data_IF_959229729461
#
_entry.id   IF_959229729461
#
_cell.length_a   1.000
_cell.length_b   1.000
_cell.length_c   1.000
_cell.angle_alpha   90.00
_cell.angle_beta   90.00
_cell.angle_gamma   90.00
#
_symmetry.space_group_name_H-M   'P 1'
#
loop_
_entity.id
_entity.type
_entity.pdbx_description
1 polymer ?
#
# COMPACT_ATOMS: atom_id res chain seq x y z
N UNK A 1 -33.04 -1.47 13.28
CA UNK A 1 -31.99 -2.59 12.33
C UNK A 1 -30.63 -1.51 12.50
N UNK A 2 -29.82 -1.63 13.01
CA UNK A 2 -28.12 -1.01 12.60
C UNK A 2 -27.89 -0.73 11.64
N UNK A 3 -27.15 0.59 11.18
CA UNK A 3 -27.03 1.11 9.54
C UNK A 3 -24.86 0.69 9.50
N UNK A 4 -25.05 -0.60 8.84
CA UNK A 4 -23.49 -1.15 8.32
C UNK A 4 -22.98 0.34 7.51
N UNK A 5 -21.80 0.49 7.92
CA UNK A 5 -21.31 1.74 6.90
C UNK A 5 -19.71 1.43 6.70
N UNK A 6 -19.17 2.12 5.33
CA UNK A 6 -18.36 1.20 4.86
C UNK A 6 -17.12 1.61 5.37
N UNK A 7 -16.07 1.26 5.55
CA UNK A 7 -14.66 1.57 6.23
C UNK A 7 -14.21 2.99 5.68
N UNK A 8 -14.39 2.93 4.19
CA UNK A 8 -14.21 3.85 3.67
C UNK A 8 -15.05 5.17 3.96
N UNK A 9 -16.20 5.64 4.19
CA UNK A 9 -17.33 6.29 4.64
C UNK A 9 -16.65 6.55 5.55
N UNK A 10 -16.76 5.76 6.69
CA UNK A 10 -16.48 5.80 8.23
C UNK A 10 -14.91 6.93 7.84
N UNK A 11 -13.77 6.44 7.18
CA UNK A 11 -12.35 7.25 7.45
C UNK A 11 -12.88 8.65 7.06
N UNK A 12 -13.92 8.56 5.83
CA UNK A 12 -13.89 9.96 4.94
C UNK A 12 -14.42 10.72 6.57
N UNK A 13 -15.87 10.51 7.12
CA UNK A 13 -16.29 10.85 8.21
C UNK A 13 -15.54 11.21 9.00
N UNK A 14 -14.94 10.31 9.73
CA UNK A 14 -14.04 10.56 10.88
C UNK A 14 -12.66 11.76 10.64
N UNK A 15 -12.55 12.08 9.21
CA UNK A 15 -11.67 13.44 8.97
C UNK A 15 -10.41 12.15 9.05
N UNK A 16 -9.66 11.31 8.98
CA UNK A 16 -8.78 10.58 8.78
C UNK A 16 -8.35 10.47 7.66
N UNK A 17 -8.12 11.37 7.00
CA UNK A 17 -7.58 11.86 5.07
C UNK A 17 -7.79 13.98 5.04
N UNK A 18 -7.11 14.14 4.59
CA UNK A 18 -6.73 15.09 4.38
C UNK A 18 -8.24 15.95 3.40
N UNK A 19 -8.85 16.95 3.99
CA UNK A 19 -9.91 17.48 3.56
C UNK A 19 -10.03 18.00 2.09
N UNK A 20 -8.76 18.21 1.46
CA UNK A 20 -8.78 18.34 -0.25
C UNK A 20 -9.25 16.86 -0.96
N UNK A 21 -9.14 15.77 -0.19
CA UNK A 21 -9.53 14.43 -1.07
C UNK A 21 -10.99 14.05 -1.03
N UNK A 22 -11.28 13.43 -1.65
CA UNK A 22 -12.86 13.07 -2.46
C UNK A 22 -13.01 11.44 -1.74
N UNK A 23 -14.35 11.17 -1.36
CA UNK A 23 -15.07 9.66 -1.27
C UNK A 23 -16.08 9.54 -2.33
N UNK A 24 -15.41 8.56 -3.33
CA UNK A 24 -16.35 7.70 -4.54
C UNK A 24 -16.28 6.71 -4.24
N UNK A 25 -17.98 6.47 -4.57
CA UNK A 25 -18.69 4.93 -4.32
C UNK A 25 -18.63 4.27 -3.23
N UNK A 26 -18.22 5.45 -1.68
CA UNK A 26 -17.93 4.65 -0.42
C UNK A 26 -16.80 4.30 0.20
N UNK A 27 -15.80 3.86 -0.86
CA UNK A 27 -15.17 2.91 -0.62
C UNK A 27 -13.64 3.61 -1.03
N UNK A 28 -13.39 3.74 -2.26
CA UNK A 28 -12.36 4.96 -2.74
C UNK A 28 -11.98 6.05 -2.12
N UNK A 29 -10.98 6.60 -1.69
CA UNK A 29 -10.43 8.03 -1.40
C UNK A 29 -9.70 8.37 -2.44
N UNK A 30 -9.77 9.48 -2.85
CA UNK A 30 -8.74 9.81 -3.78
C UNK A 30 -8.08 11.80 -3.72
N UNK A 31 -6.96 11.76 -3.74
CA UNK A 31 -6.31 12.88 -3.76
C UNK A 31 -6.62 13.83 -5.58
N UNK A 32 -6.26 15.03 -5.03
CA UNK A 32 -6.82 15.93 -6.67
C UNK A 32 -5.67 15.27 -7.60
N UNK A 33 -4.14 14.67 -7.38
CA UNK A 33 -3.63 14.63 -8.16
C UNK A 33 -4.04 12.82 -9.05
N UNK A 34 -5.38 12.28 -8.53
CA UNK A 34 -5.80 11.04 -8.87
C UNK A 34 -5.38 9.93 -7.95
N UNK A 35 -4.25 9.64 -7.50
CA UNK A 35 -3.62 8.89 -6.13
C UNK A 35 -5.50 8.41 -5.53
N UNK A 36 -5.24 7.12 -5.45
CA UNK A 36 -6.69 6.69 -4.62
C UNK A 36 -6.22 5.45 -3.44
N UNK A 37 -6.79 5.44 -2.66
CA UNK A 37 -6.68 5.00 -1.28
C UNK A 37 -7.65 3.87 -1.35
N UNK A 38 -7.98 2.70 -0.56
CA UNK A 38 -8.91 1.96 -0.07
C UNK A 38 -8.17 0.97 1.28
N UNK A 39 -8.93 0.90 2.33
CA UNK A 39 -8.71 0.31 3.05
C UNK A 39 -10.02 -0.93 3.02
N UNK A 40 -10.04 -2.53 3.34
CA UNK A 40 -11.14 -3.23 3.23
C UNK A 40 -10.31 -4.83 4.35
N UNK A 41 -11.43 -5.67 4.91
CA UNK A 41 -10.84 -6.81 5.13
C UNK A 41 -10.88 -7.91 4.15
N UNK A 42 -9.91 -8.73 4.12
CA UNK A 42 -9.71 -9.81 3.00
C UNK A 42 -10.54 -10.71 4.08
N UNK A 43 -12.09 -11.43 3.69
CA UNK A 43 -12.40 -12.32 4.41
C UNK A 43 -11.76 -13.91 4.01
N UNK A 44 -11.36 -14.72 4.80
CA UNK A 44 -11.02 -16.43 4.66
C UNK A 44 -10.76 -16.89 6.01
N UNK A 45 -8.99 -18.03 5.17
CA UNK A 45 -8.75 -18.13 6.76
C UNK A 45 -8.31 -17.63 7.48
N UNK A 46 -7.20 -16.66 6.85
CA UNK A 46 -6.23 -15.94 7.31
C UNK A 46 -7.08 -14.29 7.07
N UNK A 47 -7.84 -14.09 8.28
CA UNK A 47 -8.60 -12.30 7.78
C UNK A 47 -7.52 -11.50 8.27
N UNK A 48 -7.53 -10.28 6.96
CA UNK A 48 -6.45 -9.45 7.01
C UNK A 48 -7.28 -8.20 7.20
N UNK A 49 -6.19 -7.59 7.30
CA UNK A 49 -6.37 -5.63 7.09
C UNK A 49 -5.75 -5.44 6.30
N UNK A 50 -6.40 -5.01 4.69
CA UNK A 50 -5.28 -4.56 3.82
C UNK A 50 -5.72 -2.83 3.53
N UNK A 51 -4.45 -2.03 3.53
CA UNK A 51 -4.48 -0.48 3.13
C UNK A 51 -3.82 -0.07 1.63
N UNK A 52 -4.75 0.01 0.51
CA UNK A 52 -3.46 0.10 -0.62
C UNK A 52 -3.53 1.54 -0.98
N UNK A 53 -2.56 1.53 -1.65
CA UNK A 53 -2.62 3.30 -2.18
C UNK A 53 -1.77 2.91 -4.14
N UNK A 54 -2.86 2.76 -4.66
CA UNK A 54 -2.67 3.27 -5.96
C UNK A 54 -2.67 4.64 -6.41
N UNK A 55 -1.30 4.79 -7.13
CA UNK A 55 -1.09 6.04 -7.91
C UNK A 55 -1.23 6.37 -9.43
N UNK A 56 -2.14 7.57 -9.70
CA UNK A 56 -2.33 7.74 -10.67
C UNK A 56 -1.39 7.86 -11.89
N UNK A 57 -1.74 6.94 -12.72
CA UNK A 57 -0.84 7.12 -13.83
C UNK A 57 -1.45 8.54 -14.75
N UNK A 58 -0.82 9.68 -15.14
CA UNK A 58 -1.46 10.57 -15.71
C UNK A 58 -1.55 10.21 -17.67
N UNK A 59 -2.84 9.77 -17.56
CA UNK A 59 -3.05 9.64 -18.78
C UNK A 59 -2.51 10.49 -20.42
N UNK A 60 -1.76 11.84 -19.69
CA UNK A 60 -1.60 12.56 -20.84
C UNK A 60 -0.05 13.53 -20.71
N UNK A 61 0.09 12.86 -19.59
CA UNK A 61 1.62 13.95 -18.88
C UNK A 61 2.31 12.89 -18.10
N UNK A 62 3.74 13.21 -18.53
CA UNK A 62 5.09 11.85 -17.54
C UNK A 62 5.22 12.67 -16.25
N UNK A 63 4.18 13.79 -15.84
CA UNK A 63 4.90 14.18 -14.45
C UNK A 63 4.01 12.96 -13.59
N UNK A 64 4.04 11.79 -13.49
CA UNK A 64 3.73 10.44 -13.82
C UNK A 64 3.99 9.59 -12.62
N UNK A 65 3.32 9.08 -11.24
CA UNK A 65 3.94 8.55 -10.03
C UNK A 65 5.30 9.14 -9.51
N UNK A 66 4.77 9.90 -8.24
CA UNK A 66 5.69 10.12 -7.57
C UNK A 66 6.74 9.35 -6.24
N UNK A 67 7.82 9.12 -7.17
CA UNK A 67 8.68 7.90 -6.96
C UNK A 67 9.22 8.56 -5.26
N UNK A 68 9.73 10.20 -4.76
CA UNK A 68 9.39 10.35 -3.73
C UNK A 68 8.23 9.87 -2.68
N UNK A 69 6.94 10.01 -3.01
CA UNK A 69 5.72 9.91 -2.56
C UNK A 69 5.56 8.10 -1.93
N UNK A 70 5.98 7.13 -3.37
CA UNK A 70 6.28 5.87 -2.98
C UNK A 70 7.08 5.63 -2.11
N UNK A 71 8.44 5.72 -2.13
CA UNK A 71 9.46 5.89 -0.79
C UNK A 71 8.89 6.68 0.28
N UNK A 72 8.28 7.43 0.65
CA UNK A 72 7.82 8.32 1.84
C UNK A 72 6.71 7.51 2.21
N UNK A 73 5.80 6.44 1.59
CA UNK A 73 5.50 5.28 2.13
C UNK A 73 5.72 4.18 2.49
N UNK A 74 6.93 3.79 2.22
CA UNK A 74 7.63 2.55 2.70
C UNK A 74 8.73 3.26 3.78
N UNK A 75 9.25 4.40 3.64
CA UNK A 75 9.93 5.03 4.98
C UNK A 75 9.18 5.29 5.87
N UNK A 76 8.13 6.26 6.20
CA UNK A 76 7.55 6.96 6.86
C UNK A 76 6.34 5.88 7.27
N UNK A 77 5.64 4.66 6.74
CA UNK A 77 4.61 3.98 6.78
C UNK A 77 5.15 2.63 7.17
N UNK A 78 5.58 2.22 6.00
CA UNK A 78 5.62 0.41 6.16
C UNK A 78 7.09 0.04 7.23
N UNK A 79 8.18 1.11 6.85
CA UNK A 79 9.47 0.51 7.86
C UNK A 79 8.86 0.55 9.25
N UNK A 80 8.03 2.01 9.40
CA UNK A 80 8.01 1.79 11.02
C UNK A 80 6.84 0.97 11.81
N UNK A 81 6.23 0.52 11.02
CA UNK A 81 5.00 -0.34 11.04
C UNK A 81 5.33 -2.05 10.54
N UNK A 82 6.37 -2.09 10.96
CA UNK A 82 7.12 -3.22 10.00
C UNK A 82 6.44 -4.49 11.61
N UNK A 83 6.84 -4.43 12.55
CA UNK A 83 6.02 -5.51 13.49
C UNK A 83 4.68 -6.07 13.33
N UNK A 84 4.11 -4.99 12.67
CA UNK A 84 2.40 -5.25 13.15
C UNK A 84 2.07 -6.08 11.65
N UNK A 85 2.74 -5.75 10.49
CA UNK A 85 2.63 -5.90 9.47
C UNK A 85 2.94 -7.52 9.07
N UNK A 86 1.88 -8.29 8.06
CA UNK A 86 1.79 -9.13 7.64
C UNK A 86 3.49 -9.35 5.91
N UNK A 87 2.71 -8.20 5.40
CA UNK A 87 3.80 -7.90 4.41
C UNK A 87 3.57 -6.71 3.66
N UNK A 88 4.14 -6.07 2.77
CA UNK A 88 4.00 -5.16 1.88
C UNK A 88 4.58 -5.64 0.67
N UNK A 89 3.63 -4.85 -0.44
CA UNK A 89 3.74 -5.80 -1.95
C UNK A 89 3.61 -4.46 -2.70
N UNK A 90 4.02 -4.49 -4.30
CA UNK A 90 3.93 -3.09 -5.15
C UNK A 90 4.09 -4.19 -5.88
N UNK A 91 2.57 -3.49 -7.15
CA UNK A 91 2.25 -4.93 -8.18
C UNK A 91 3.45 -4.83 -9.35
N UNK A 92 4.02 -3.81 -9.43
CA UNK A 92 5.30 -3.62 -10.72
C UNK A 92 6.58 -4.42 -10.01
N UNK A 93 6.64 -5.13 -9.10
CA UNK A 93 7.87 -6.04 -8.45
C UNK A 93 7.42 -7.13 -8.00
N UNK A 94 8.20 -8.50 -8.46
CA UNK A 94 8.22 -9.80 -8.18
C UNK A 94 9.01 -9.83 -6.12
N UNK A 95 8.79 -8.52 -5.77
CA UNK A 95 9.29 -8.28 -4.20
C UNK A 95 8.10 -8.18 -3.64
N UNK A 96 8.32 -8.96 -2.46
CA UNK A 96 7.39 -9.16 -1.75
C UNK A 96 8.23 -8.66 -0.11
N UNK A 97 8.24 -7.74 0.48
CA UNK A 97 8.69 -7.68 1.75
C UNK A 97 7.40 -7.92 3.50
N UNK A 98 7.98 -9.00 3.51
CA UNK A 98 7.56 -9.92 4.82
C UNK A 98 7.67 -8.26 6.02
N UNK A 99 6.62 -8.57 6.99
CA UNK A 99 6.56 -8.06 8.20
C UNK A 99 7.77 -8.73 9.19
N UNK A 100 8.03 -8.06 10.49
CA UNK A 100 8.98 -8.99 11.28
C UNK A 100 8.62 -10.24 11.98
N UNK A 101 7.49 -10.54 11.87
CA UNK A 101 7.16 -11.85 12.09
C UNK A 101 7.11 -13.04 11.34
N UNK A 102 7.38 -12.57 10.16
CA UNK A 102 7.11 -12.87 8.98
C UNK A 102 8.82 -12.99 8.25
N UNK A 103 9.54 -12.91 8.66
CA UNK A 103 10.74 -12.26 7.72
C UNK A 103 11.62 -13.42 8.18
N UNK A 104 11.45 -14.53 8.93
CA UNK A 104 12.49 -15.38 9.02
C UNK A 104 13.14 -16.28 7.84
N UNK A 105 14.49 -16.46 8.37
CA UNK A 105 14.93 -16.89 7.11
C UNK A 105 14.27 -18.37 6.64
N UNK A 106 13.78 -19.00 5.55
CA UNK A 106 13.42 -19.99 4.95
C UNK A 106 12.14 -19.89 4.39
N UNK A 107 11.24 -18.62 4.84
CA UNK A 107 10.21 -18.30 4.36
C UNK A 107 10.14 -17.48 2.52
N UNK A 108 9.25 -18.11 1.89
CA UNK A 108 8.84 -17.93 0.50
C UNK A 108 7.60 -17.10 0.30
N UNK A 109 7.26 -16.28 -0.47
CA UNK A 109 6.69 -15.44 -1.07
C UNK A 109 5.47 -16.45 -2.11
N UNK A 110 4.70 -16.02 -2.12
CA UNK A 110 3.18 -16.97 -2.49
C UNK A 110 3.37 -17.55 -3.95
N UNK A 111 4.64 -16.67 -4.66
CA UNK A 111 5.51 -17.15 -6.05
C UNK A 111 6.88 -17.45 -5.85
N UNK A 112 7.44 -17.99 -4.25
CA UNK A 112 8.18 -18.75 -4.37
C UNK A 112 9.75 -18.01 -3.85
N UNK A 113 9.28 -16.43 -3.58
CA UNK A 113 10.66 -16.55 -3.50
C UNK A 113 11.02 -15.91 -2.35
N UNK A 114 12.31 -15.59 -1.78
CA UNK A 114 12.51 -15.06 -0.88
C UNK A 114 12.31 -14.23 0.36
N UNK A 115 11.43 -14.49 1.23
CA UNK A 115 11.12 -13.13 1.62
C UNK A 115 12.19 -12.09 2.46
N UNK A 116 11.96 -10.61 1.98
CA UNK A 116 13.14 -10.10 2.67
C UNK A 116 12.31 -9.21 3.97
N UNK A 117 12.66 -8.83 5.08
CA UNK A 117 12.46 -8.32 6.25
C UNK A 117 12.03 -6.86 5.64
N UNK A 118 11.20 -6.30 5.97
CA UNK A 118 10.69 -5.00 5.66
C UNK A 118 11.55 -3.77 6.64
N UNK A 119 11.50 -4.09 8.02
CA UNK A 119 12.50 -3.42 8.58
C UNK A 119 14.48 -3.35 8.09
N UNK A 120 14.57 -4.61 7.06
CA UNK A 120 16.07 -4.57 6.40
C UNK A 120 16.30 -3.68 5.08
N UNK A 121 14.82 -3.40 4.85
CA UNK A 121 14.52 -2.61 3.79
C UNK A 121 16.01 -1.40 3.58
N UNK A 122 16.27 -0.76 2.49
CA UNK A 122 17.39 0.28 2.46
C UNK A 122 16.83 0.90 1.62
N UNK A 123 17.08 2.64 1.71
CA UNK A 123 16.72 3.42 0.98
C UNK A 123 16.67 3.38 -0.41
N UNK A 124 17.82 3.03 -0.76
CA UNK A 124 17.88 2.13 -2.45
C UNK A 124 17.18 1.36 -2.90
N UNK A 125 16.82 0.43 -2.23
CA UNK A 125 15.88 -0.55 -2.51
C UNK A 125 14.23 -0.07 -2.90
N UNK A 126 14.00 0.48 -1.39
CA UNK A 126 12.39 1.12 -1.80
C UNK A 126 12.74 2.08 -2.92
N UNK A 127 13.82 2.80 -3.48
CA UNK A 127 13.99 3.70 -4.43
C UNK A 127 14.00 2.53 -5.51
N UNK A 128 14.66 1.67 -5.68
CA UNK A 128 14.82 0.65 -6.65
C UNK A 128 13.16 0.23 -7.33
N UNK A 129 12.79 -0.24 -5.87
CA UNK A 129 11.41 -0.84 -5.96
C UNK A 129 10.36 0.61 -7.00
N UNK A 130 10.16 1.45 -6.11
CA UNK A 130 9.58 2.38 -6.44
C UNK A 130 9.64 2.93 -8.25
N UNK A 131 11.40 3.04 -8.93
CA UNK A 131 11.14 3.44 -9.87
C UNK A 131 10.55 2.50 -11.28
N UNK A 132 10.31 1.37 -10.65
CA UNK A 132 9.66 0.21 -11.61
C UNK A 132 8.43 0.81 -11.96
N UNK A 133 7.89 1.44 -11.00
CA UNK A 133 6.28 2.22 -11.15
C UNK A 133 6.43 3.53 -12.19
N UNK A 134 7.37 3.50 -12.58
CA UNK A 134 7.39 4.88 -13.37
C UNK A 134 6.86 4.22 -15.01
N UNK A 135 6.84 3.33 -15.11
CA UNK A 135 6.29 2.70 -16.63
C UNK A 135 4.81 1.92 -16.79
N UNK A 136 4.79 1.69 -15.74
CA UNK A 136 3.16 0.66 -15.25
C UNK A 136 2.31 1.52 -14.11
N UNK A 137 0.94 0.86 -13.98
CA UNK A 137 0.10 1.94 -12.76
C UNK A 137 0.70 1.01 -11.79
N UNK A 138 0.72 1.27 -10.52
CA UNK A 138 1.36 0.93 -9.50
C UNK A 138 0.14 0.69 -7.85
N UNK A 139 0.51 0.32 -7.65
CA UNK A 139 -0.62 -0.06 -6.27
C UNK A 139 0.57 -0.28 -5.41
N UNK A 140 0.65 -0.27 -3.87
CA UNK A 140 1.40 -0.22 -2.65
C UNK A 140 0.40 -0.78 -2.00
N UNK A 141 0.25 -2.02 -1.19
CA UNK A 141 -0.21 -3.15 -0.53
C UNK A 141 0.24 -3.02 0.93
N UNK A 142 -0.16 -2.69 1.48
CA UNK A 142 -0.15 -2.76 3.35
C UNK A 142 -0.98 -4.12 3.91
N UNK A 143 -0.45 -5.33 4.35
CA UNK A 143 -0.92 -6.42 5.07
C UNK A 143 -0.61 -6.36 6.48
N UNK A 144 -1.74 -6.12 7.15
CA UNK A 144 -1.97 -6.32 8.54
C UNK A 144 -2.28 -7.49 8.42
#
# INVERSE_FOLDING_TARGET
KEKQIDLGEFIFAAHLVPESWGLSNKVNITDTNGNNLRAYFVKGRDERFVFDVRFARAKSNKSSFSTNLCVAFFKDIGKPLAYMMNAIFITSTQVEYAGEEHCHFGDTSVDGYPLRCLNDMTLSEMTDACQKCTEKACVIYFVF
#
